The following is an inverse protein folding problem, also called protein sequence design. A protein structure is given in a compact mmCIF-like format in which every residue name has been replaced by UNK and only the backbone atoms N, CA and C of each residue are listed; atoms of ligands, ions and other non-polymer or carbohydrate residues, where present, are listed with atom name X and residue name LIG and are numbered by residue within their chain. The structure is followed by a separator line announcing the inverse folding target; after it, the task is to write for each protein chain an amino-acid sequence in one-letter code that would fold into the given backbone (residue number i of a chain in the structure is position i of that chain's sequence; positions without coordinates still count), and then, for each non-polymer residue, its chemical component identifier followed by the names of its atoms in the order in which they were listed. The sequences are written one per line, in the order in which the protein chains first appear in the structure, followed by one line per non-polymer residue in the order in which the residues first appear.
data_IF_701333290637
#
_entry.id   IF_701333290637
#
_cell.length_a   1.000
_cell.length_b   1.000
_cell.length_c   1.000
_cell.angle_alpha   90.00
_cell.angle_beta   90.00
_cell.angle_gamma   90.00
#
_symmetry.space_group_name_H-M   'P 1'
#
loop_
_entity.id
_entity.type
_entity.pdbx_description
1 polymer ?
#
# COMPACT_ATOMS: atom_id res chain seq x y z
N UNK A 1 1.66 -25.45 13.74
CA UNK A 1 2.32 -26.94 12.58
C UNK A 1 1.73 -25.11 11.30
N UNK A 2 2.97 -25.42 10.80
CA UNK A 2 3.28 -24.87 9.52
C UNK A 2 2.83 -25.87 8.49
N UNK A 3 1.31 -25.62 7.96
CA UNK A 3 1.33 -26.79 6.81
C UNK A 3 2.04 -27.07 5.41
N UNK A 4 2.56 -27.92 5.08
CA UNK A 4 3.72 -28.20 4.01
C UNK A 4 3.41 -27.65 2.79
N UNK A 5 2.15 -27.15 2.57
CA UNK A 5 1.96 -27.40 1.62
C UNK A 5 1.42 -25.64 1.01
N UNK A 6 2.13 -24.76 1.45
CA UNK A 6 2.21 -22.99 1.49
C UNK A 6 3.67 -22.77 0.88
N UNK A 7 2.79 -21.74 -0.17
CA UNK A 7 4.25 -20.89 -0.96
C UNK A 7 4.60 -19.55 -0.29
N UNK A 8 5.84 -18.98 -0.75
CA UNK A 8 6.20 -17.74 -0.39
C UNK A 8 6.27 -16.83 -1.62
N UNK A 9 6.16 -15.37 -1.64
CA UNK A 9 6.45 -14.36 -2.97
C UNK A 9 7.32 -13.18 -1.42
N UNK A 10 8.40 -13.27 -1.72
CA UNK A 10 8.71 -11.87 -1.36
C UNK A 10 10.07 -11.52 -1.83
N UNK A 11 9.99 -9.80 -1.27
CA UNK A 11 10.81 -8.94 -2.38
C UNK A 11 11.82 -9.41 -2.57
N UNK A 12 12.92 -10.15 -1.83
CA UNK A 12 14.24 -10.53 -1.18
C UNK A 12 14.64 -11.99 -2.06
N UNK A 13 13.83 -12.71 -2.12
CA UNK A 13 13.59 -14.18 -2.55
C UNK A 13 13.27 -14.14 -3.77
N UNK A 14 12.62 -13.25 -4.42
CA UNK A 14 12.01 -13.14 -5.69
C UNK A 14 13.10 -12.72 -6.47
N UNK A 15 13.67 -13.63 -8.07
CA UNK A 15 13.91 -13.25 -9.13
C UNK A 15 13.48 -11.89 -9.96
N UNK A 16 14.38 -11.71 -10.67
CA UNK A 16 13.22 -10.53 -11.86
C UNK A 16 11.98 -10.84 -12.32
N UNK A 17 11.22 -12.21 -12.20
CA UNK A 17 9.99 -12.31 -12.68
C UNK A 17 9.12 -12.67 -11.21
N UNK A 18 8.02 -11.92 -11.27
CA UNK A 18 7.21 -11.94 -10.32
C UNK A 18 6.44 -13.83 -10.43
N UNK A 19 6.38 -14.37 -9.46
CA UNK A 19 5.83 -15.68 -9.40
C UNK A 19 4.22 -15.17 -9.91
N UNK A 20 3.45 -16.49 -10.37
CA UNK A 20 2.39 -16.52 -10.99
C UNK A 20 1.75 -16.72 -9.41
N UNK A 21 0.64 -15.50 -8.91
CA UNK A 21 -0.78 -15.96 -7.92
C UNK A 21 -1.15 -17.51 -8.60
N UNK A 22 -1.31 -18.91 -7.15
CA UNK A 22 -1.72 -20.17 -7.80
C UNK A 22 -2.84 -20.29 -6.51
N UNK A 23 -3.75 -20.85 -6.80
CA UNK A 23 -4.83 -21.25 -5.75
C UNK A 23 -4.31 -21.77 -4.61
N UNK A 24 -3.18 -22.54 -4.07
CA UNK A 24 -2.06 -22.62 -3.23
C UNK A 24 -2.16 -21.69 -1.99
N UNK A 25 -2.17 -21.91 -0.76
CA UNK A 25 -2.06 -20.60 0.55
C UNK A 25 -0.71 -20.17 -0.05
N UNK A 26 -0.58 -18.96 -0.66
CA UNK A 26 1.09 -18.14 -0.49
C UNK A 26 0.91 -16.95 0.19
N UNK A 27 1.83 -17.17 1.11
CA UNK A 27 2.28 -15.63 1.37
C UNK A 27 3.38 -14.37 0.83
N UNK A 28 2.65 -13.46 1.10
CA UNK A 28 3.28 -12.62 0.08
C UNK A 28 3.75 -11.53 1.12
N UNK A 29 5.06 -10.95 1.10
CA UNK A 29 5.71 -10.43 2.37
C UNK A 29 6.93 -9.16 1.65
N UNK A 30 6.86 -8.11 2.33
CA UNK A 30 7.85 -7.35 1.99
C UNK A 30 8.22 -7.23 3.80
N UNK A 31 9.49 -7.80 3.62
CA UNK A 31 10.39 -7.27 5.05
C UNK A 31 10.10 -5.81 5.73
N UNK A 32 10.79 -5.01 4.49
CA UNK A 32 11.39 -3.62 5.03
C UNK A 32 10.75 -2.51 3.94
N UNK A 33 9.47 -2.15 3.30
CA UNK A 33 9.06 -1.27 2.98
C UNK A 33 8.82 0.38 3.52
N UNK A 34 9.42 0.92 2.23
CA UNK A 34 10.06 2.07 3.15
C UNK A 34 11.97 2.34 3.14
N UNK A 35 12.63 1.11 2.60
CA UNK A 35 14.33 1.09 2.70
C UNK A 35 14.78 2.57 2.66
N UNK A 36 14.57 3.74 2.04
CA UNK A 36 15.25 4.93 2.10
C UNK A 36 14.76 5.46 3.12
N UNK A 37 13.57 5.63 3.73
CA UNK A 37 13.34 6.00 5.14
C UNK A 37 13.99 5.16 6.04
N UNK A 38 13.98 4.27 6.22
CA UNK A 38 14.79 3.32 7.27
C UNK A 38 16.30 3.84 7.37
N UNK A 39 16.51 3.72 5.79
CA UNK A 39 18.70 4.42 5.90
C UNK A 39 18.28 5.47 6.76
N UNK A 40 17.41 6.50 6.64
CA UNK A 40 17.86 7.95 7.09
C UNK A 40 17.24 8.37 8.57
N UNK A 41 16.78 7.06 8.67
CA UNK A 41 15.77 7.28 9.95
C UNK A 41 14.63 8.48 10.15
N UNK A 42 13.86 8.62 9.09
CA UNK A 42 12.89 9.03 8.85
C UNK A 42 11.69 7.73 9.46
N UNK A 43 10.73 7.77 9.87
CA UNK A 43 9.68 7.04 10.59
C UNK A 43 8.78 6.44 10.21
N UNK A 44 8.26 6.63 9.06
CA UNK A 44 8.02 5.96 8.18
C UNK A 44 8.39 4.78 6.91
N UNK A 45 8.38 3.45 7.82
CA UNK A 45 8.54 2.44 7.30
C UNK A 45 8.03 1.35 7.82
N UNK A 46 8.10 0.34 7.00
CA UNK A 46 6.85 -1.13 7.75
C UNK A 46 6.82 -2.20 7.39
N UNK A 47 6.84 -3.29 8.12
CA UNK A 47 6.70 -5.02 7.84
C UNK A 47 5.44 -5.00 6.48
N UNK A 48 5.54 -5.52 5.71
CA UNK A 48 4.02 -6.43 5.10
C UNK A 48 4.41 -7.65 5.12
N UNK A 49 2.67 -8.12 5.36
CA UNK A 49 2.80 -9.52 5.60
C UNK A 49 0.63 -9.88 4.73
N UNK A 50 0.78 -10.66 3.47
CA UNK A 50 0.09 -10.64 3.52
C UNK A 50 -0.33 -12.17 2.92
N UNK A 51 -1.72 -12.67 3.02
CA UNK A 51 -1.96 -14.29 2.76
C UNK A 51 -3.09 -13.97 1.90
N UNK A 52 -2.87 -15.41 0.50
CA UNK A 52 -3.59 -15.54 -0.71
C UNK A 52 -3.89 -17.12 -0.39
N UNK A 53 -5.00 -17.19 -0.63
CA UNK A 53 -5.85 -18.56 -0.53
C UNK A 53 -7.09 -17.86 -1.64
N UNK A 54 -6.18 -19.36 -3.05
CA UNK A 54 -7.30 -19.49 -3.87
C UNK A 54 -7.51 -18.00 -4.70
N UNK A 55 -6.23 -17.31 -5.17
CA UNK A 55 -5.98 -15.89 -5.81
C UNK A 55 -6.32 -15.00 -4.75
N UNK A 56 -6.85 -15.11 -3.64
CA UNK A 56 -8.15 -14.06 -2.85
C UNK A 56 -6.79 -13.71 -1.79
N UNK A 57 -6.65 -12.43 -1.58
CA UNK A 57 -5.93 -11.81 -0.06
C UNK A 57 -7.44 -11.96 1.15
N UNK A 58 -6.97 -13.16 2.01
CA UNK A 58 -7.83 -13.77 3.41
C UNK A 58 -7.35 -12.56 4.42
N UNK A 59 -5.59 -12.14 4.36
CA UNK A 59 -5.03 -11.73 5.91
C UNK A 59 -4.20 -10.34 4.94
N UNK A 60 -4.13 -9.48 6.23
CA UNK A 60 -3.36 -8.28 5.29
C UNK A 60 -2.69 -7.88 7.22
N UNK A 61 -1.47 -7.48 7.17
CA UNK A 61 -0.67 -6.99 7.79
C UNK A 61 0.31 -6.10 7.63
N UNK A 62 0.03 -5.01 8.21
CA UNK A 62 1.19 -3.64 7.49
C UNK A 62 1.53 -3.16 9.21
N UNK A 63 2.76 -3.22 9.33
CA UNK A 63 3.38 -3.20 10.86
C UNK A 63 4.89 -1.38 11.08
N UNK A 64 4.16 -0.53 11.32
CA UNK A 64 5.29 0.35 11.34
C UNK A 64 5.84 0.11 12.59
N UNK A 65 6.91 0.02 13.33
CA UNK A 65 7.22 -0.49 14.46
C UNK A 65 7.75 1.02 15.13
N UNK A 66 8.66 1.68 14.22
CA UNK A 66 8.66 2.97 15.04
C UNK A 66 7.64 3.82 15.50
N UNK A 67 6.42 3.78 14.40
CA UNK A 67 5.17 4.77 15.25
C UNK A 67 4.16 3.98 15.98
N UNK A 68 4.59 2.67 16.28
CA UNK A 68 4.31 1.59 16.80
C UNK A 68 2.65 1.21 16.22
N UNK A 69 2.57 1.06 14.79
CA UNK A 69 0.81 1.13 14.11
C UNK A 69 1.06 -0.15 13.55
N UNK A 70 0.02 -0.85 13.93
CA UNK A 70 -0.22 -2.09 13.52
C UNK A 70 -1.84 -2.04 12.44
N UNK A 71 -1.71 -1.79 11.71
CA UNK A 71 -2.76 -2.71 10.72
C UNK A 71 -3.21 -3.72 10.35
N UNK A 72 -4.25 -3.77 10.44
CA UNK A 72 -4.49 -5.51 10.32
C UNK A 72 -6.34 -5.69 9.58
N UNK A 73 -6.34 -6.54 8.68
CA UNK A 73 -7.49 -6.90 8.32
C UNK A 73 -7.61 -8.75 8.18
N UNK A 74 -8.81 -8.94 8.41
CA UNK A 74 -9.03 -10.06 7.88
C UNK A 74 -10.93 -10.04 7.08
N UNK A 75 -10.38 -11.05 5.34
CA UNK A 75 -11.70 -10.89 4.76
C UNK A 75 -13.39 -11.04 5.50
N UNK A 76 -14.11 -10.38 5.36
CA UNK A 76 -14.73 -9.93 5.70
C UNK A 76 -15.34 -9.96 7.27
N UNK A 77 -14.24 -8.96 7.76
CA UNK A 77 -14.22 -9.09 9.18
C UNK A 77 -13.76 -7.27 9.66
N UNK A 78 -13.23 -6.73 8.21
CA UNK A 78 -12.94 -5.14 8.77
C UNK A 78 -11.60 -5.04 8.83
N UNK A 79 -11.25 -4.11 8.89
CA UNK A 79 -9.68 -3.23 8.70
C UNK A 79 -9.42 -2.50 10.49
N UNK A 80 -8.76 -2.71 10.82
CA UNK A 80 -8.06 -2.19 12.23
C UNK A 80 -6.93 -1.36 12.34
N UNK A 81 -6.60 -0.51 13.17
CA UNK A 81 -4.94 0.00 13.72
C UNK A 81 -5.11 0.12 15.01
N UNK A 82 -4.10 -0.75 15.34
CA UNK A 82 -3.88 -1.02 17.15
C UNK A 82 -5.45 -1.48 17.44
N UNK A 83 -5.74 -2.96 16.94
CA UNK A 83 -7.27 -3.38 17.21
C UNK A 83 -8.35 -2.27 17.96
N UNK A 84 -8.47 -1.03 17.02
CA UNK A 84 -9.42 -0.10 16.96
C UNK A 84 -10.26 -0.58 15.88
N UNK A 85 -11.06 -0.33 15.11
CA UNK A 85 -11.67 -0.71 13.52
C UNK A 85 -11.39 1.14 13.36
N UNK A 86 -11.43 0.57 11.69
CA UNK A 86 -10.95 2.08 10.96
C UNK A 86 -11.68 1.88 9.57
N UNK A 87 -12.27 2.79 8.76
CA UNK A 87 -12.80 3.36 8.17
C UNK A 87 -12.41 4.80 6.94
N UNK A 88 -12.41 4.13 5.82
CA UNK A 88 -12.14 4.96 4.77
C UNK A 88 -12.47 6.32 4.93
N UNK A 89 -12.32 7.23 4.50
CA UNK A 89 -13.19 9.08 4.82
C UNK A 89 -14.19 8.98 3.64
N UNK A 90 -15.14 10.15 3.99
CA UNK A 90 -16.27 10.57 3.64
C UNK A 90 -16.16 12.02 2.77
N UNK A 91 -14.93 12.58 2.80
CA UNK A 91 -14.74 13.06 1.81
C UNK A 91 -14.74 13.27 0.44
N UNK A 92 -16.15 14.06 -0.27
CA UNK A 92 -16.30 13.85 -1.77
C UNK A 92 -15.60 15.54 -2.50
N UNK A 93 -15.42 15.97 -1.54
CA UNK A 93 -14.94 17.53 -2.42
C UNK A 93 -13.21 17.28 -2.22
N UNK A 94 -12.96 17.74 -3.83
CA UNK A 94 -11.28 17.26 -3.82
C UNK A 94 -10.59 18.49 -3.23
N UNK A 95 -10.80 19.74 -3.18
CA UNK A 95 -10.55 21.31 -2.36
C UNK A 95 -10.61 20.91 -0.98
N UNK A 96 -10.93 19.56 0.01
CA UNK A 96 -10.86 19.47 1.00
C UNK A 96 -10.19 18.09 1.42
N UNK A 97 -9.40 17.67 0.46
CA UNK A 97 -8.95 15.91 0.18
C UNK A 97 -7.80 15.99 0.63
N UNK A 98 -7.05 15.33 1.10
CA UNK A 98 -5.28 15.40 1.47
C UNK A 98 -5.07 14.22 0.68
N UNK A 99 -4.21 14.00 -0.47
CA UNK A 99 -3.96 13.58 -1.46
C UNK A 99 -2.22 12.72 -1.53
N UNK A 100 -2.21 11.24 -0.98
CA UNK A 100 -0.83 10.72 -1.11
C UNK A 100 -0.36 10.50 -2.62
N UNK A 101 0.65 10.63 -3.00
CA UNK A 101 1.96 10.15 -4.20
C UNK A 101 3.21 10.34 -3.85
N UNK A 102 4.02 9.23 -4.44
CA UNK A 102 5.29 9.67 -4.87
C UNK A 102 5.92 10.38 -5.46
N UNK A 103 7.05 11.53 -5.22
CA UNK A 103 7.71 12.15 -5.58
C UNK A 103 8.99 12.05 -6.45
N UNK A 104 9.62 10.69 -6.01
CA UNK A 104 10.82 10.22 -6.08
C UNK A 104 10.80 9.95 -7.91
N UNK A 105 9.68 9.66 -8.53
CA UNK A 105 9.85 9.06 -9.94
C UNK A 105 9.92 10.46 -10.86
N UNK A 106 10.73 11.58 -10.58
CA UNK A 106 10.90 12.51 -10.72
C UNK A 106 12.29 12.64 -11.24
N UNK A 107 13.04 11.33 -10.71
CA UNK A 107 13.90 10.88 -11.00
C UNK A 107 14.42 10.38 -12.71
N UNK A 108 13.54 9.52 -12.77
CA UNK A 108 13.19 8.74 -13.97
C UNK A 108 12.43 9.40 -15.16
N UNK A 109 13.46 9.27 -15.70
CA UNK A 109 13.56 10.24 -17.28
C UNK A 109 12.11 10.44 -17.91
N UNK A 110 12.07 8.91 -18.33
CA UNK A 110 10.30 8.75 -19.04
C UNK A 110 9.19 8.87 -17.87
N UNK A 111 9.29 9.45 -16.68
CA UNK A 111 8.37 9.32 -15.82
C UNK A 111 8.11 10.72 -15.43
N UNK A 112 9.36 11.65 -15.79
CA UNK A 112 9.60 13.05 -15.15
C UNK A 112 8.57 13.87 -15.36
N UNK A 113 8.12 14.41 -16.55
CA UNK A 113 7.12 15.29 -16.86
C UNK A 113 5.82 14.84 -16.12
N UNK A 114 5.49 13.61 -16.81
CA UNK A 114 4.20 12.91 -16.19
C UNK A 114 3.95 13.11 -14.93
N UNK A 115 5.27 12.85 -13.59
CA UNK A 115 4.59 13.06 -12.72
C UNK A 115 4.79 15.05 -11.99
N UNK A 116 5.54 15.67 -12.65
CA UNK A 116 5.24 16.71 -12.37
C UNK A 116 4.11 17.51 -12.93
N UNK A 117 3.65 16.94 -13.95
CA UNK A 117 2.21 17.48 -14.51
C UNK A 117 1.12 16.58 -13.28
N UNK A 118 1.35 15.99 -13.07
CA UNK A 118 0.75 15.07 -11.93
C UNK A 118 0.20 16.04 -10.58
N UNK A 119 1.81 16.29 -9.72
CA UNK A 119 1.82 17.27 -8.68
C UNK A 119 0.63 18.35 -9.20
N UNK A 120 0.98 19.07 -10.22
CA UNK A 120 0.51 20.58 -10.88
C UNK A 120 -1.16 20.22 -10.40
N UNK A 121 -1.59 19.14 -11.22
CA UNK A 121 -2.89 18.99 -11.15
C UNK A 121 -3.72 18.93 -10.20
N UNK A 122 -2.80 18.09 -8.85
CA UNK A 122 -3.32 17.42 -7.60
C UNK A 122 -3.28 18.95 -6.37
N UNK A 123 -2.18 19.59 -6.51
CA UNK A 123 -1.82 20.63 -5.72
C UNK A 123 -2.85 21.87 -6.40
N UNK A 124 -3.02 21.86 -7.84
CA UNK A 124 -4.13 23.19 -7.77
C UNK A 124 -5.81 22.85 -7.36
N UNK A 125 -5.72 21.24 -7.03
CA UNK A 125 -7.63 21.57 -6.89
C UNK A 125 -7.50 20.73 -5.56
N UNK A 126 -6.95 20.18 -5.01
CA UNK A 126 -6.91 19.52 -3.46
C UNK A 126 -6.23 20.25 -2.46
N UNK A 127 -6.63 20.07 -1.06
CA UNK A 127 -6.64 20.46 0.40
C UNK A 127 -4.85 20.43 0.25
N UNK A 128 -3.99 19.46 -0.19
CA UNK A 128 -3.18 19.38 0.45
C UNK A 128 -2.75 18.30 -0.41
N UNK A 129 -1.26 17.45 -0.12
CA UNK A 129 -0.46 16.81 -1.28
C UNK A 129 0.60 16.08 -0.31
N UNK A 130 1.17 15.12 0.24
CA UNK A 130 2.06 14.52 0.98
C UNK A 130 2.69 13.06 0.07
N UNK A 131 4.08 13.62 0.49
CA UNK A 131 5.07 12.22 -0.31
C UNK A 131 5.62 11.88 1.15
N UNK A 132 5.36 10.33 1.22
CA UNK A 132 5.97 9.34 2.71
C UNK A 132 7.26 8.73 2.28
N UNK A 133 7.05 8.45 1.05
CA UNK A 133 8.52 7.39 0.76
C UNK A 133 7.80 5.90 1.29
N UNK A 134 7.14 5.88 1.20
CA UNK A 134 6.50 4.13 1.38
C UNK A 134 4.97 3.57 1.50
N UNK A 135 5.22 2.60 0.05
CA UNK A 135 3.66 2.62 -0.39
C UNK A 135 2.51 1.88 0.65
N UNK A 136 2.99 0.91 1.66
CA UNK A 136 2.11 0.04 2.63
C UNK A 136 1.40 0.64 3.33
N UNK A 137 2.62 1.14 4.29
CA UNK A 137 1.63 2.38 4.96
C UNK A 137 0.79 3.43 4.62
N UNK A 138 1.02 4.34 3.48
CA UNK A 138 0.35 5.13 2.78
C UNK A 138 -0.65 4.42 2.38
N UNK A 139 -1.25 3.19 2.02
CA UNK A 139 -2.30 3.17 1.78
C UNK A 139 -3.09 2.72 2.85
N UNK A 140 -2.55 1.94 3.95
CA UNK A 140 -3.14 2.13 5.19
C UNK A 140 -3.86 3.59 5.37
N UNK A 141 -3.24 4.60 5.60
CA UNK A 141 -3.51 6.00 5.59
C UNK A 141 -5.35 6.41 5.11
N UNK A 142 -4.89 5.67 3.88
CA UNK A 142 -6.02 6.22 2.85
C UNK A 142 -7.37 5.24 3.75
N UNK A 143 -6.75 3.39 4.13
CA UNK A 143 -8.07 3.12 4.94
C UNK A 143 -8.54 3.51 6.09
N UNK A 144 -7.52 4.18 6.96
CA UNK A 144 -7.87 4.70 8.32
C UNK A 144 -8.50 5.86 7.95
N UNK A 145 -8.79 6.77 7.03
CA UNK A 145 -9.97 8.17 6.55
C UNK A 145 -8.75 9.05 6.70
N UNK A 146 -7.53 9.24 7.10
CA UNK A 146 -6.32 10.66 7.51
C UNK A 146 -6.09 10.74 5.72
N UNK A 147 -6.31 9.93 5.12
CA UNK A 147 -5.83 10.60 3.71
C UNK A 147 -7.18 9.95 2.71
N UNK A 148 -7.57 11.20 1.64
CA UNK A 148 -8.92 10.35 0.79
C UNK A 148 -8.15 9.51 0.05
N UNK A 149 -7.24 9.46 -1.37
CA UNK A 149 -6.70 8.93 -2.16
C UNK A 149 -4.85 8.64 -2.07
N UNK A 150 -4.16 7.84 -2.56
CA UNK A 150 -3.35 7.83 -2.41
C UNK A 150 -2.81 7.15 -4.38
N UNK A 151 -2.33 7.96 -5.14
CA UNK A 151 -1.74 7.57 -6.47
C UNK A 151 -0.03 7.28 -6.30
N UNK A 152 -0.11 5.96 -6.77
CA UNK A 152 1.76 5.38 -7.09
C UNK A 152 1.42 4.60 -8.54
N UNK A 153 2.53 5.49 -8.99
CA UNK A 153 2.57 4.49 -10.45
C UNK A 153 4.60 4.69 -10.35
N UNK A 154 4.90 3.36 -10.51
CA UNK A 154 6.40 3.77 -11.17
C UNK A 154 7.67 2.47 -10.87
N UNK A 155 8.86 2.54 -10.87
CA UNK A 155 9.66 1.21 -10.90
C UNK A 155 9.61 1.19 -9.06
N UNK A 156 9.66 -0.27 -9.24
CA UNK A 156 10.26 -0.62 -7.30
C UNK A 156 9.06 -0.64 -6.66
N UNK A 157 8.01 -0.77 -7.10
CA UNK A 157 6.70 -0.66 -6.86
C UNK A 157 5.93 -2.37 -6.88
N UNK A 158 5.69 -2.97 -6.30
CA UNK A 158 6.04 -4.73 -6.69
C UNK A 158 4.24 -5.40 -6.13
N UNK A 159 3.88 -6.37 -6.35
CA UNK A 159 2.74 -7.37 -5.32
C UNK A 159 2.99 -7.13 -3.85
N UNK A 160 4.04 -6.72 -3.15
CA UNK A 160 4.28 -7.03 -1.69
C UNK A 160 3.97 -6.11 -1.12
N UNK A 161 4.02 -4.69 -1.86
CA UNK A 161 3.69 -3.49 -1.51
C UNK A 161 2.11 -2.81 -1.14
N UNK A 162 1.43 -3.41 -2.23
CA UNK A 162 0.47 -3.17 -2.46
C UNK A 162 -0.37 -4.53 -1.62
N UNK A 163 -0.27 -5.88 -1.83
CA UNK A 163 -1.37 -6.92 -2.10
C UNK A 163 -2.00 -6.80 -0.29
N UNK A 164 -1.21 -6.65 0.90
CA UNK A 164 -1.75 -6.83 2.11
C UNK A 164 -2.47 -5.56 2.96
N UNK A 165 -1.99 -4.35 2.04
CA UNK A 165 -2.65 -3.29 2.18
C UNK A 165 -3.96 -2.83 1.41
N UNK A 166 -4.45 -3.65 0.39
CA UNK A 166 -5.27 -3.72 -0.63
C UNK A 166 -6.42 -3.85 0.16
N UNK A 167 -6.50 -5.47 0.49
CA UNK A 167 -7.32 -6.00 1.74
C UNK A 167 -7.83 -5.27 2.66
N UNK A 168 -6.43 -4.59 3.11
CA UNK A 168 -6.95 -3.51 4.65
C UNK A 168 -7.75 -2.20 4.06
N UNK A 169 -7.81 -1.59 3.00
CA UNK A 169 -8.20 -0.64 1.92
C UNK A 169 -9.86 -1.02 2.29
N UNK A 170 -9.90 -2.68 1.80
CA UNK A 170 -11.30 -2.79 1.07
C UNK A 170 -12.66 -3.03 2.33
N UNK A 171 -11.55 -3.75 3.05
CA UNK A 171 -12.15 -4.15 4.90
C UNK A 171 -12.46 -2.56 5.41
N UNK A 172 -11.95 -1.48 5.25
CA UNK A 172 -12.46 -0.28 5.43
C UNK A 172 -13.48 -0.01 4.93
N UNK A 173 -13.90 -0.26 4.03
CA UNK A 173 -14.87 0.19 2.57
C UNK A 173 -14.32 1.13 2.08
N UNK A 174 -13.21 1.19 1.70
CA UNK A 174 -12.44 2.18 0.21
C UNK A 174 -12.08 0.73 -0.89
N UNK A 175 -11.82 1.91 -2.62
CA UNK A 175 -11.27 0.94 -2.82
C UNK A 175 -10.18 0.73 -3.66
N UNK A 176 -9.29 -0.40 -4.12
CA UNK A 176 -8.17 0.04 -4.98
C UNK A 176 -8.22 -0.47 -6.51
N UNK A 177 -7.71 0.30 -7.11
CA UNK A 177 -8.17 0.65 -8.98
C UNK A 177 -6.58 0.24 -9.71
N UNK A 178 -6.37 -0.19 -10.39
CA UNK A 178 -5.33 -0.62 -11.66
C UNK A 178 -5.73 0.28 -12.49
N UNK A 179 -4.91 0.94 -12.56
CA UNK A 179 -4.80 2.22 -13.90
C UNK A 179 -5.14 1.77 -14.87
N UNK A 180 -4.45 0.70 -15.54
CA UNK A 180 -4.23 -0.22 -16.70
C UNK A 180 -5.82 -0.89 -17.20
N UNK A 181 -6.03 -1.76 -16.21
CA UNK A 181 -7.29 -2.37 -16.12
C UNK A 181 -8.13 -1.67 -15.09
N UNK A 182 -8.08 -1.00 -14.74
CA UNK A 182 -9.89 -0.49 -13.82
C UNK A 182 -10.13 -1.23 -13.29
N UNK A 183 -9.41 -2.64 -12.82
CA UNK A 183 -10.03 -3.32 -11.81
C UNK A 183 -9.27 -3.04 -10.51
#
# INVERSE_FOLDING_TARGET
MLRLDTRFIGEESTGKELPELTDDPTWIIDPIDGTTNFIHGFPHTCVVIGLSIKKEMVIGIVYNPVLEQLFTARRGRGAFLNNKPIKVSNVQDLSKALICMESGFIKVDHMREKTIERIRAIVLEAQGIRTLGVAALTLCYVAMGIVEAYYIEGPGISTWDIAAASLIISEAGGVVVDRETGK
#
